data_IF_474171400682
#
_entry.id   IF_474171400682
#
_cell.length_a   1.000
_cell.length_b   1.000
_cell.length_c   1.000
_cell.angle_alpha   90.00
_cell.angle_beta   90.00
_cell.angle_gamma   90.00
#
_symmetry.space_group_name_H-M   'P 1'
#
loop_
_entity.id
_entity.type
_entity.pdbx_description
1 polymer ?
#
# COMPACT_ATOMS: atom_id res chain seq x y z
N UNK A 1 -31.74 26.37 -60.58
CA UNK A 1 -30.52 27.13 -59.67
C UNK A 1 -30.79 26.68 -58.12
N UNK A 2 -30.60 25.43 -57.79
CA UNK A 2 -30.59 25.05 -56.15
C UNK A 2 -30.14 25.88 -55.22
N UNK A 3 -30.91 26.93 -54.12
CA UNK A 3 -30.35 27.59 -53.34
C UNK A 3 -29.88 26.48 -52.04
N UNK A 4 -28.34 26.27 -52.39
CA UNK A 4 -27.77 24.94 -51.31
C UNK A 4 -27.99 25.51 -50.00
N UNK A 5 -29.04 25.27 -48.59
CA UNK A 5 -29.40 25.57 -47.92
C UNK A 5 -27.89 25.14 -46.96
N UNK A 6 -27.16 26.02 -46.43
CA UNK A 6 -26.17 25.62 -45.47
C UNK A 6 -26.48 24.76 -44.20
N UNK A 7 -26.24 23.68 -43.63
CA UNK A 7 -26.80 23.09 -42.56
C UNK A 7 -25.65 23.55 -41.43
N UNK A 8 -25.71 24.05 -40.28
CA UNK A 8 -24.33 24.20 -39.15
C UNK A 8 -24.28 22.44 -38.62
N UNK A 9 -22.51 22.57 -38.57
CA UNK A 9 -22.78 21.23 -37.93
C UNK A 9 -22.99 21.01 -36.98
N UNK A 10 -24.00 20.15 -36.50
CA UNK A 10 -23.94 19.28 -35.31
C UNK A 10 -22.73 18.71 -34.19
N UNK A 11 -22.35 19.73 -33.76
CA UNK A 11 -21.57 19.53 -32.71
C UNK A 11 -22.23 18.19 -31.72
N UNK A 12 -21.70 17.11 -31.92
CA UNK A 12 -22.56 16.21 -31.27
C UNK A 12 -22.13 16.12 -29.55
N UNK A 13 -22.36 16.41 -28.46
CA UNK A 13 -21.11 16.77 -27.43
C UNK A 13 -21.74 15.02 -26.80
N UNK A 14 -20.85 14.20 -27.32
CA UNK A 14 -20.58 12.94 -26.44
C UNK A 14 -19.97 12.94 -24.83
N UNK A 15 -21.63 12.74 -24.30
CA UNK A 15 -21.46 12.94 -22.51
C UNK A 15 -20.48 12.35 -22.23
N UNK A 16 -19.35 12.35 -21.45
CA UNK A 16 -18.18 11.40 -21.20
C UNK A 16 -18.62 10.48 -19.92
N UNK A 17 -18.97 9.70 -19.25
CA UNK A 17 -19.32 9.41 -17.75
C UNK A 17 -18.05 8.86 -17.03
N UNK A 18 -17.88 9.93 -16.26
CA UNK A 18 -16.75 9.97 -15.49
C UNK A 18 -16.58 8.97 -13.87
N UNK A 19 -15.85 8.28 -13.18
CA UNK A 19 -16.18 7.59 -11.86
C UNK A 19 -15.61 8.54 -10.90
N UNK A 20 -16.80 8.24 -9.85
CA UNK A 20 -16.63 9.37 -8.44
C UNK A 20 -15.49 8.93 -8.07
N UNK A 21 -14.64 7.91 -7.94
CA UNK A 21 -13.45 7.80 -6.84
C UNK A 21 -12.27 7.79 -7.62
N UNK A 22 -12.11 7.29 -8.84
CA UNK A 22 -10.70 7.67 -9.58
C UNK A 22 -10.73 8.69 -10.34
N UNK A 23 -11.80 9.37 -10.85
CA UNK A 23 -12.34 10.58 -12.05
C UNK A 23 -11.94 9.83 -13.59
N UNK A 24 -11.55 8.53 -13.51
CA UNK A 24 -11.74 8.01 -15.23
C UNK A 24 -12.59 8.39 -15.71
N UNK A 25 -12.50 8.79 -17.36
CA UNK A 25 -13.82 9.41 -18.07
C UNK A 25 -13.94 8.25 -18.94
N UNK A 26 -15.26 7.73 -19.22
CA UNK A 26 -15.18 6.46 -20.54
C UNK A 26 -16.57 7.07 -21.18
N UNK A 27 -16.49 7.04 -22.69
CA UNK A 27 -16.97 7.25 -23.40
C UNK A 27 -18.22 6.66 -23.08
N UNK A 28 -18.51 5.55 -23.29
CA UNK A 28 -19.68 4.70 -22.48
C UNK A 28 -20.28 4.57 -21.34
N UNK A 29 -21.04 4.33 -20.91
CA UNK A 29 -22.04 4.29 -19.61
C UNK A 29 -21.27 2.84 -19.31
N UNK A 30 -21.57 1.32 -20.01
CA UNK A 30 -21.12 0.07 -19.75
C UNK A 30 -19.79 -0.11 -18.99
N UNK A 31 -18.89 0.84 -19.93
CA UNK A 31 -17.29 0.61 -19.35
C UNK A 31 -17.08 1.23 -17.86
N UNK A 32 -18.17 2.12 -17.76
CA UNK A 32 -17.80 3.08 -16.52
C UNK A 32 -18.20 1.78 -15.36
N UNK A 33 -19.15 1.12 -15.40
CA UNK A 33 -19.99 -0.14 -14.75
C UNK A 33 -18.60 -0.88 -14.31
N UNK A 34 -18.19 -1.89 -15.79
CA UNK A 34 -17.21 -2.45 -16.04
C UNK A 34 -15.87 -2.12 -14.69
N UNK A 35 -15.55 -0.92 -15.60
CA UNK A 35 -14.49 -0.21 -14.28
C UNK A 35 -14.94 -0.87 -12.68
N UNK A 36 -16.01 0.19 -12.03
CA UNK A 36 -16.78 0.31 -10.95
C UNK A 36 -16.54 -1.43 -10.59
N UNK A 37 -16.80 -2.32 -11.01
CA UNK A 37 -17.02 -3.83 -10.70
C UNK A 37 -15.54 -4.41 -10.91
N UNK A 38 -14.70 -3.81 -10.98
CA UNK A 38 -13.19 -4.05 -11.51
C UNK A 38 -12.58 -3.65 -10.15
N UNK A 39 -12.48 -2.22 -10.11
CA UNK A 39 -11.97 -1.68 -9.58
C UNK A 39 -11.44 -1.49 -8.22
N UNK A 40 -13.08 -1.66 -7.54
CA UNK A 40 -13.17 -2.19 -6.10
C UNK A 40 -12.51 -1.38 -5.02
N UNK A 41 -12.78 -0.04 -5.32
CA UNK A 41 -12.08 1.35 -4.63
C UNK A 41 -12.55 1.09 -3.51
N UNK A 42 -11.16 0.76 -2.29
CA UNK A 42 -11.22 0.73 -1.12
C UNK A 42 -10.87 2.38 -0.70
N UNK A 43 -11.21 2.11 1.06
CA UNK A 43 -10.69 2.93 1.59
C UNK A 43 -9.08 3.60 1.56
N UNK A 44 -9.02 2.08 1.90
CA UNK A 44 -7.27 2.25 2.36
C UNK A 44 -6.75 2.68 0.58
N UNK A 45 -7.03 2.89 -0.56
CA UNK A 45 -6.57 3.54 -1.70
C UNK A 45 -6.07 4.87 -1.09
N UNK A 46 -4.17 5.06 -1.55
CA UNK A 46 -4.05 6.22 -1.39
C UNK A 46 -5.06 7.24 -2.47
N UNK A 47 -5.43 8.27 -1.41
CA UNK A 47 -6.23 9.30 -2.34
C UNK A 47 -5.44 10.53 -1.81
N UNK A 48 -5.52 11.75 -3.08
CA UNK A 48 -4.63 13.09 -2.81
C UNK A 48 -5.76 13.70 -1.99
N UNK A 49 -5.12 14.34 -1.02
CA UNK A 49 -5.53 15.23 0.15
C UNK A 49 -6.30 16.18 -0.16
N UNK A 50 -5.99 17.02 -1.83
CA UNK A 50 -6.61 18.19 -2.41
C UNK A 50 -7.57 17.77 -3.49
N UNK A 51 -7.60 17.25 -3.76
CA UNK A 51 -9.01 16.49 -5.32
C UNK A 51 -9.22 15.46 -4.67
N UNK A 52 -9.31 14.85 -3.47
CA UNK A 52 -9.49 12.99 -3.38
C UNK A 52 -9.75 12.30 -4.44
N UNK A 53 -9.08 12.86 -5.27
CA UNK A 53 -8.83 11.16 -6.29
C UNK A 53 -8.21 10.14 -5.48
N UNK A 54 -9.03 8.83 -5.80
CA UNK A 54 -8.30 7.42 -5.62
C UNK A 54 -7.33 7.23 -6.09
N UNK A 55 -6.14 6.94 -6.20
CA UNK A 55 -4.85 6.46 -6.93
C UNK A 55 -4.87 5.03 -6.47
N UNK A 56 -4.41 4.24 -7.56
CA UNK A 56 -4.46 2.49 -7.56
C UNK A 56 -3.37 2.24 -6.62
N UNK A 57 -2.06 2.84 -6.33
CA UNK A 57 -1.08 3.02 -5.49
C UNK A 57 -0.63 4.36 -5.51
N UNK A 58 0.10 4.10 -4.13
CA UNK A 58 1.20 5.33 -3.59
C UNK A 58 2.11 5.90 -5.17
N UNK A 59 2.81 4.91 -5.87
CA UNK A 59 3.46 5.37 -6.83
C UNK A 59 2.35 5.99 -7.98
N UNK A 60 1.18 6.10 -7.92
CA UNK A 60 0.43 6.79 -9.08
C UNK A 60 -0.15 7.99 -8.20
N UNK A 61 -0.09 8.46 -6.58
CA UNK A 61 -0.52 9.17 -5.81
C UNK A 61 0.68 10.32 -6.12
N UNK A 62 1.59 9.74 -5.96
CA UNK A 62 2.98 10.39 -6.32
C UNK A 62 3.61 11.33 -7.72
N UNK A 63 2.98 10.28 -8.81
CA UNK A 63 3.16 10.85 -10.00
C UNK A 63 2.02 11.60 -10.33
N UNK A 64 0.47 11.27 -9.57
CA UNK A 64 -0.16 12.59 -9.55
C UNK A 64 -0.02 14.28 -8.90
N UNK A 65 0.80 13.87 -8.26
CA UNK A 65 1.56 15.29 -6.87
C UNK A 65 2.46 15.71 -7.70
N UNK A 66 3.63 15.00 -7.98
CA UNK A 66 4.89 15.44 -8.50
C UNK A 66 5.39 15.08 -9.65
N UNK A 67 4.82 14.06 -10.60
CA UNK A 67 4.64 13.77 -11.75
C UNK A 67 4.51 14.72 -12.70
N UNK A 68 5.23 14.24 -13.96
CA UNK A 68 5.52 15.16 -15.29
C UNK A 68 3.76 15.80 -15.88
N UNK A 69 2.98 14.77 -15.57
CA UNK A 69 1.11 14.49 -15.76
C UNK A 69 0.49 15.35 -14.38
N UNK A 70 0.82 16.31 -13.31
CA UNK A 70 0.34 16.41 -12.43
C UNK A 70 -0.34 17.58 -12.28
N UNK A 71 -1.34 17.64 -11.55
CA UNK A 71 -2.55 18.69 -11.89
C UNK A 71 -1.88 19.82 -11.10
N UNK A 72 -1.83 21.05 -11.61
CA UNK A 72 -1.33 22.39 -11.33
C UNK A 72 -1.89 22.68 -10.09
N UNK A 73 -3.23 22.62 -9.44
CA UNK A 73 -3.50 22.88 -7.95
C UNK A 73 -3.07 21.65 -7.19
N UNK A 74 -3.31 20.52 -7.59
CA UNK A 74 -2.80 19.31 -6.71
C UNK A 74 -1.34 19.69 -6.48
N UNK A 75 -0.34 20.06 -7.18
CA UNK A 75 0.94 19.98 -7.09
C UNK A 75 1.59 20.90 -6.59
N UNK A 76 0.79 22.78 -6.93
CA UNK A 76 1.02 23.33 -5.62
C UNK A 76 0.62 23.61 -4.26
N UNK A 77 -0.73 22.88 -4.05
CA UNK A 77 -0.80 22.92 -2.79
C UNK A 77 0.25 22.01 -2.35
N UNK A 78 0.56 20.58 -3.00
CA UNK A 78 1.53 19.64 -2.13
C UNK A 78 2.78 19.75 -1.96
N UNK A 79 3.35 20.89 -2.98
CA UNK A 79 4.40 21.66 -2.94
C UNK A 79 4.63 22.42 -1.41
N UNK A 80 3.64 23.13 -1.29
CA UNK A 80 3.84 24.20 0.28
C UNK A 80 3.45 23.20 1.07
N UNK A 81 2.39 22.24 1.51
CA UNK A 81 2.20 21.88 2.78
C UNK A 81 1.93 19.96 2.21
N UNK A 82 2.51 19.69 1.64
CA UNK A 82 2.98 17.94 1.55
C UNK A 82 4.53 17.63 1.65
N UNK A 83 4.39 16.23 2.19
CA UNK A 83 5.74 15.85 2.95
C UNK A 83 5.92 14.81 1.82
N UNK A 84 7.22 14.39 1.05
CA UNK A 84 7.13 14.14 -0.10
C UNK A 84 7.86 12.54 0.02
N UNK A 85 7.84 12.12 1.63
CA UNK A 85 8.33 11.02 2.11
C UNK A 85 6.83 10.00 2.42
N UNK A 86 6.25 10.57 3.03
CA UNK A 86 5.26 9.88 3.86
C UNK A 86 3.59 10.21 2.96
N UNK A 87 4.01 11.17 1.67
CA UNK A 87 2.41 11.71 1.05
C UNK A 87 1.29 12.12 1.96
N UNK A 88 1.54 12.72 3.31
CA UNK A 88 0.93 13.41 4.73
C UNK A 88 0.70 14.64 3.85
N UNK A 89 -0.80 15.52 3.84
CA UNK A 89 -0.81 16.56 4.12
C UNK A 89 -1.02 17.16 5.09
N UNK A 90 -0.74 18.69 5.35
CA UNK A 90 -0.75 19.68 6.19
C UNK A 90 -1.62 20.50 6.18
N UNK A 91 -2.52 20.91 6.96
CA UNK A 91 -3.20 22.25 7.03
C UNK A 91 -2.14 23.73 6.79
N UNK A 92 -1.24 23.35 7.81
CA UNK A 92 -0.16 24.68 7.71
C UNK A 92 1.39 24.42 6.93
N UNK A 93 2.11 25.27 6.46
CA UNK A 93 3.41 24.91 6.43
C UNK A 93 4.43 24.59 7.65
N UNK A 94 4.25 25.25 8.89
CA UNK A 94 4.69 25.39 9.96
C UNK A 94 4.81 23.80 10.36
N UNK A 95 3.53 22.75 10.33
CA UNK A 95 3.26 21.93 10.82
C UNK A 95 3.73 20.72 10.16
N UNK A 96 4.26 20.78 8.34
CA UNK A 96 4.80 20.14 7.79
C UNK A 96 6.64 20.47 8.17
N UNK A 97 6.86 21.57 8.10
CA UNK A 97 8.18 21.97 8.91
C UNK A 97 8.63 21.14 9.83
N UNK A 98 7.82 21.34 11.07
CA UNK A 98 7.72 20.10 12.63
C UNK A 98 8.08 18.64 12.18
N UNK A 99 7.03 18.11 10.90
CA UNK A 99 7.03 16.46 10.60
C UNK A 99 8.34 16.24 10.15
N UNK A 100 8.89 17.30 9.12
CA UNK A 100 9.74 17.10 8.36
C UNK A 100 11.13 16.61 9.04
N UNK A 101 11.81 16.85 10.36
CA UNK A 101 12.39 17.10 11.49
C UNK A 101 12.25 15.73 11.40
N UNK A 102 11.01 14.64 12.17
CA UNK A 102 10.67 13.47 12.43
C UNK A 102 10.44 12.61 11.54
N UNK A 103 9.67 13.07 10.52
CA UNK A 103 9.58 12.21 9.18
C UNK A 103 10.92 11.63 8.42
N UNK A 104 11.53 10.72 8.78
CA UNK A 104 12.25 9.72 8.01
C UNK A 104 11.92 8.84 7.54
N UNK A 105 12.47 8.27 6.40
CA UNK A 105 12.06 6.35 6.27
C UNK A 105 13.54 5.86 7.57
N UNK A 106 13.13 5.67 8.21
CA UNK A 106 14.50 5.18 9.39
C UNK A 106 14.64 4.04 8.90
N UNK A 107 15.58 3.58 8.40
CA UNK A 107 16.26 2.29 8.48
C UNK A 107 15.73 2.14 9.54
N UNK A 108 15.01 0.29 8.97
CA UNK A 108 14.32 -0.65 9.94
C UNK A 108 15.58 -1.05 11.04
N UNK A 109 15.54 -0.35 12.41
CA UNK A 109 16.25 -1.01 13.35
C UNK A 109 16.33 -2.35 13.04
N UNK A 110 17.83 -2.08 13.14
CA UNK A 110 18.80 -3.82 12.90
C UNK A 110 17.55 -3.94 14.46
N UNK A 111 16.64 -5.18 13.95
CA UNK A 111 16.09 -6.27 14.59
C UNK A 111 17.46 -6.34 15.56
N UNK A 112 17.93 -6.16 16.06
CA UNK A 112 19.28 -6.08 17.03
C UNK A 112 18.86 -7.47 17.42
N UNK A 113 19.89 -8.33 18.05
CA UNK A 113 19.91 -9.68 18.68
C UNK A 113 18.94 -9.99 19.88
N UNK A 114 17.97 -9.11 19.99
CA UNK A 114 16.66 -9.39 20.55
C UNK A 114 16.16 -10.34 19.95
N UNK A 115 16.49 -11.29 20.24
CA UNK A 115 15.14 -13.13 20.44
C UNK A 115 14.36 -12.35 21.03
N UNK A 116 13.47 -11.53 20.01
CA UNK A 116 11.88 -11.60 20.97
C UNK A 116 11.65 -13.10 20.88
N UNK A 117 11.47 -13.63 22.39
CA UNK A 117 10.89 -15.17 22.11
C UNK A 117 9.73 -15.22 21.08
N UNK A 118 9.52 -16.07 21.12
CA UNK A 118 8.27 -17.04 20.13
C UNK A 118 7.40 -17.21 21.32
N UNK A 119 6.88 -15.67 21.51
CA UNK A 119 6.15 -14.77 22.81
C UNK A 119 4.38 -15.74 22.01
N UNK A 120 3.81 -16.64 22.27
CA UNK A 120 2.58 -17.36 22.15
C UNK A 120 1.43 -15.95 21.96
N UNK A 121 0.47 -16.26 20.86
CA UNK A 121 -0.05 -15.13 20.35
C UNK A 121 -1.01 -14.25 22.05
N UNK A 122 -0.12 -13.30 22.12
CA UNK A 122 -1.04 -12.64 23.28
C UNK A 122 -1.97 -11.75 22.60
N UNK A 123 -3.04 -12.88 22.37
CA UNK A 123 -4.51 -12.59 22.23
C UNK A 123 -4.95 -11.65 23.29
N UNK A 124 -5.00 -10.31 23.54
CA UNK A 124 -4.94 -9.48 24.73
C UNK A 124 -6.64 -9.75 24.41
N UNK A 125 -6.95 -10.42 25.84
CA UNK A 125 -8.26 -10.67 25.89
C UNK A 125 -8.64 -9.76 26.66
N UNK A 126 -8.89 -8.42 26.43
CA UNK A 126 -9.36 -7.49 26.44
C UNK A 126 -10.85 -7.21 26.41
N UNK A 127 -11.24 -7.74 27.19
CA UNK A 127 -12.59 -7.44 27.23
C UNK A 127 -13.68 -6.87 26.30
N UNK A 128 -14.98 -7.38 26.15
CA UNK A 128 -16.13 -7.39 25.09
C UNK A 128 -16.50 -6.01 25.29
N UNK A 129 -16.28 -5.28 23.92
CA UNK A 129 -17.63 -4.23 23.40
C UNK A 129 -17.26 -4.98 21.85
N UNK A 130 -17.84 -5.74 21.03
CA UNK A 130 -17.78 -5.85 19.61
C UNK A 130 -19.00 -5.17 19.22
N UNK A 131 -18.85 -3.57 19.43
CA UNK A 131 -19.40 -3.12 19.17
C UNK A 131 -18.59 -1.71 17.71
N UNK A 132 -19.15 -2.36 16.33
CA UNK A 132 -18.66 -1.67 15.00
C UNK A 132 -17.03 -1.25 15.27
N UNK A 133 -15.90 -1.87 15.02
CA UNK A 133 -14.85 -2.12 14.74
C UNK A 133 -15.43 -2.34 12.83
N UNK A 134 -14.93 -1.63 12.17
CA UNK A 134 -15.14 -1.58 10.65
C UNK A 134 -14.33 -2.52 9.94
N UNK A 135 -13.51 -2.87 8.85
CA UNK A 135 -12.95 -3.62 8.60
C UNK A 135 -11.41 -3.75 9.37
N UNK A 136 -11.20 -4.46 9.75
CA UNK A 136 -9.41 -4.65 10.50
C UNK A 136 -8.68 -5.02 8.95
N UNK A 137 -7.86 -4.04 8.96
CA UNK A 137 -6.86 -3.99 7.60
C UNK A 137 -5.80 -4.45 8.57
N UNK A 138 -4.64 -5.12 7.81
CA UNK A 138 -3.77 -6.19 8.38
C UNK A 138 -2.48 -5.61 7.24
N UNK A 139 -1.23 -5.45 7.64
CA UNK A 139 -0.17 -5.34 6.15
C UNK A 139 0.43 -6.83 6.79
N UNK A 140 1.06 -7.49 6.11
CA UNK A 140 1.90 -8.56 5.99
C UNK A 140 3.27 -8.73 5.41
N UNK A 141 4.03 -9.09 6.00
CA UNK A 141 5.53 -9.43 5.04
C UNK A 141 5.66 -10.30 5.15
N UNK A 142 6.68 -11.14 4.42
CA UNK A 142 7.17 -11.97 4.50
C UNK A 142 8.98 -12.42 4.23
N UNK A 143 9.92 -12.65 4.72
CA UNK A 143 10.87 -12.91 4.46
C UNK A 143 11.20 -14.30 3.77
N UNK A 144 12.05 -14.23 2.13
CA UNK A 144 12.37 -15.56 1.64
C UNK A 144 13.52 -16.12 1.76
N UNK A 145 13.90 -17.24 2.18
CA UNK A 145 15.21 -17.51 2.31
C UNK A 145 15.52 -18.48 0.67
N UNK A 146 16.41 -18.96 0.20
CA UNK A 146 17.10 -19.87 -1.02
C UNK A 146 17.15 -21.12 -0.73
N UNK A 147 16.06 -22.05 -1.35
CA UNK A 147 16.54 -23.78 -1.38
C UNK A 147 17.06 -24.14 -2.66
N UNK A 148 16.55 -25.59 -2.78
CA UNK A 148 17.07 -25.97 -3.71
C UNK A 148 18.39 -26.15 -4.11
N UNK A 149 19.08 -26.54 -5.05
CA UNK A 149 20.58 -27.10 -5.05
C UNK A 149 21.34 -25.91 -5.51
N UNK A 150 20.61 -24.59 -6.32
CA UNK A 150 21.19 -23.57 -6.87
C UNK A 150 20.75 -21.98 -5.95
N UNK A 151 19.88 -22.57 -4.74
CA UNK A 151 19.27 -21.31 -3.82
C UNK A 151 18.02 -20.56 -4.54
N UNK A 152 17.70 -21.36 -5.59
CA UNK A 152 16.85 -20.08 -6.37
C UNK A 152 14.96 -20.61 -6.12
N UNK A 153 14.65 -21.33 -5.14
CA UNK A 153 13.63 -21.32 -4.54
C UNK A 153 13.18 -20.27 -3.36
N UNK A 154 12.39 -20.07 -3.39
CA UNK A 154 11.77 -19.06 -2.02
C UNK A 154 10.96 -19.95 -1.18
N UNK A 155 11.74 -20.09 -0.28
CA UNK A 155 11.22 -20.26 0.94
C UNK A 155 10.88 -19.35 1.81
N UNK A 156 9.51 -19.54 2.31
CA UNK A 156 9.17 -18.57 3.61
C UNK A 156 10.09 -18.68 4.94
N UNK A 157 10.66 -17.70 5.83
CA UNK A 157 11.49 -18.22 7.04
C UNK A 157 11.16 -17.21 7.86
N UNK A 158 10.14 -15.94 7.62
CA UNK A 158 9.70 -15.10 8.32
C UNK A 158 8.47 -14.51 8.31
N UNK A 159 7.30 -14.54 9.51
CA UNK A 159 6.38 -13.79 8.66
C UNK A 159 6.04 -12.47 10.22
N UNK A 160 5.58 -11.21 9.17
CA UNK A 160 5.21 -10.43 10.39
C UNK A 160 3.95 -9.48 9.69
N UNK A 161 2.75 -9.37 10.65
CA UNK A 161 1.50 -9.17 10.50
C UNK A 161 1.44 -7.74 11.12
N UNK A 162 0.85 -7.04 11.27
CA UNK A 162 0.63 -5.27 11.75
C UNK A 162 -0.38 -4.86 11.70
N UNK A 163 -1.52 -4.27 12.22
CA UNK A 163 -2.53 -3.45 12.08
C UNK A 163 -2.31 -2.09 11.08
N UNK A 164 -3.22 -1.17 11.42
CA UNK A 164 -3.70 0.22 10.83
C UNK A 164 -2.60 1.22 11.54
N UNK A 165 -2.16 0.67 12.90
CA UNK A 165 -2.14 1.33 13.53
C UNK A 165 0.22 0.77 13.87
N UNK A 166 0.17 0.09 13.24
CA UNK A 166 1.38 -0.73 13.26
C UNK A 166 1.78 -1.14 14.38
N UNK A 167 1.01 -1.61 15.33
CA UNK A 167 0.66 -2.58 16.05
C UNK A 167 1.39 -4.18 15.84
N UNK A 168 2.19 -4.94 16.61
CA UNK A 168 2.25 -6.06 15.85
C UNK A 168 1.37 -7.32 16.39
N UNK A 169 0.76 -7.94 14.85
CA UNK A 169 -0.22 -8.99 15.42
C UNK A 169 0.00 -10.38 15.65
N UNK A 170 1.20 -10.66 14.35
CA UNK A 170 1.96 -11.71 14.64
C UNK A 170 3.50 -11.82 14.32
N UNK A 171 3.98 -12.24 14.36
CA UNK A 171 5.39 -12.66 14.32
C UNK A 171 6.19 -13.67 14.97
N UNK A 172 6.54 -14.31 13.74
CA UNK A 172 7.08 -15.82 13.73
C UNK A 172 7.95 -15.29 12.96
N UNK A 173 9.17 -16.65 13.00
CA UNK A 173 10.36 -17.69 12.03
C UNK A 173 9.46 -18.31 11.51
N UNK A 174 9.40 -19.31 10.11
CA UNK A 174 9.16 -20.34 9.64
C UNK A 174 9.94 -21.07 9.21
N UNK A 175 9.77 -22.68 10.18
CA UNK A 175 10.58 -23.52 9.40
C UNK A 175 10.30 -23.59 8.01
N UNK A 176 11.49 -23.78 6.96
CA UNK A 176 11.41 -24.13 5.80
C UNK A 176 11.33 -25.48 5.32
N UNK A 177 10.11 -26.08 4.61
CA UNK A 177 10.06 -26.87 4.44
C UNK A 177 10.92 -27.80 3.49
N UNK A 178 12.13 -27.46 2.74
CA UNK A 178 13.13 -27.71 1.93
C UNK A 178 14.77 -27.34 2.92
N UNK A 179 16.00 -28.02 2.85
CA UNK A 179 17.11 -27.05 3.59
C UNK A 179 16.98 -25.75 2.79
N UNK A 180 17.81 -24.63 3.55
CA UNK A 180 18.06 -23.84 3.33
C UNK A 180 19.73 -24.03 2.48
N UNK A 181 19.83 -23.30 0.99
CA UNK A 181 21.11 -23.26 0.54
C UNK A 181 21.38 -21.68 0.23
N UNK A 182 20.90 -20.71 0.82
CA UNK A 182 21.39 -19.15 0.57
C UNK A 182 20.12 -18.77 1.54
N UNK A 183 20.52 -18.48 2.54
CA UNK A 183 20.00 -17.68 3.54
C UNK A 183 19.65 -15.85 3.11
N UNK A 184 20.41 -15.75 2.09
CA UNK A 184 20.37 -13.87 1.41
C UNK A 184 20.54 -13.20 3.05
N UNK A 185 21.49 -13.60 3.68
CA UNK A 185 21.66 -13.03 4.59
C UNK A 185 21.46 -11.35 4.88
N UNK A 186 22.46 -10.31 3.66
CA UNK A 186 22.28 -9.20 3.92
C UNK A 186 21.28 -8.48 3.15
N UNK A 187 20.07 -9.01 2.48
CA UNK A 187 18.93 -8.71 2.69
C UNK A 187 17.72 -9.05 4.13
N UNK A 188 18.23 -10.02 4.05
CA UNK A 188 16.97 -10.86 5.06
C UNK A 188 16.82 -10.34 6.72
N UNK A 189 18.27 -10.67 7.12
CA UNK A 189 18.72 -11.11 8.29
C UNK A 189 18.41 -11.97 9.12
N UNK A 190 17.98 -13.27 7.77
CA UNK A 190 17.75 -14.31 8.51
C UNK A 190 19.37 -15.17 9.00
N UNK A 191 19.12 -15.85 10.14
CA UNK A 191 20.03 -16.96 10.05
C UNK A 191 20.15 -18.27 10.35
N UNK A 192 21.04 -18.76 10.42
CA UNK A 192 20.34 -20.46 11.12
C UNK A 192 20.02 -20.70 12.12
N UNK A 193 20.54 -20.29 12.80
CA UNK A 193 20.15 -19.88 14.67
C UNK A 193 18.54 -19.37 14.88
N UNK A 194 18.02 -18.53 13.91
CA UNK A 194 16.71 -17.99 13.80
C UNK A 194 15.58 -19.39 13.43
N UNK A 195 16.09 -19.66 12.85
CA UNK A 195 15.32 -21.48 12.29
C UNK A 195 15.07 -22.45 13.14
N UNK A 196 16.46 -22.54 14.11
CA UNK A 196 16.12 -24.15 15.03
C UNK A 196 15.10 -24.49 15.86
N UNK A 197 14.31 -22.95 16.01
CA UNK A 197 12.74 -23.25 16.91
C UNK A 197 11.85 -22.78 16.39
N UNK A 198 12.00 -22.56 14.81
CA UNK A 198 10.88 -21.48 14.07
C UNK A 198 9.80 -22.62 13.93
N UNK A 199 8.68 -21.84 13.90
CA UNK A 199 6.90 -22.23 13.70
C UNK A 199 6.98 -23.66 12.46
N UNK A 200 6.20 -24.68 12.48
CA UNK A 200 6.05 -25.43 11.19
C UNK A 200 5.10 -24.43 10.22
N UNK A 201 5.81 -24.43 8.72
CA UNK A 201 4.88 -23.53 7.80
C UNK A 201 3.31 -23.68 8.31
N UNK A 202 2.98 -25.16 8.25
CA UNK A 202 1.63 -25.44 8.82
C UNK A 202 0.82 -24.81 9.62
N UNK A 203 1.59 -24.58 10.67
CA UNK A 203 0.76 -23.67 11.73
C UNK A 203 0.66 -22.21 11.51
N UNK A 204 1.50 -21.82 10.26
CA UNK A 204 1.34 -20.14 9.89
C UNK A 204 0.64 -19.67 8.80
N UNK A 205 0.01 -21.09 8.06
CA UNK A 205 -0.55 -20.81 6.66
C UNK A 205 -2.12 -20.47 6.79
#
# INVERSE_FOLDING_TARGET
MDSETEHPPKTLTTTRHKCSACFKQYKKKEHLIEHMKASYHSVHQPKCGVCQKHCKSFESLREHLMGPLQKANCSRIFAERGCNLCMKFFDRPNSLSEHKEMCCLPAPAPLGTTIIPCTEPQVDTRNGNYSNRGPEVVAIDCEMVGGGSDGSLDLCARVCLIDEDENLIFHTYVQPQIPVTNYRNEVTGITEEHLGDAMPLKEVQ
#
